data_IF_729529105200
#
_entry.id   IF_729529105200
#
_cell.length_a   1.000
_cell.length_b   1.000
_cell.length_c   1.000
_cell.angle_alpha   90.00
_cell.angle_beta   90.00
_cell.angle_gamma   90.00
#
_symmetry.space_group_name_H-M   'P 1'
#
loop_
_entity.id
_entity.type
_entity.pdbx_description
1 polymer ?
#
# COMPACT_ATOMS: atom_id res chain seq x y z
N UNK A 1 -6.12 49.42 47.26
CA UNK A 1 -6.47 48.69 46.05
C UNK A 1 -5.45 48.91 44.85
N UNK A 2 -4.20 49.30 45.70
CA UNK A 2 -3.08 48.69 44.44
C UNK A 2 -2.71 47.08 44.50
N UNK A 3 -2.63 46.81 45.65
CA UNK A 3 -1.41 45.41 44.85
C UNK A 3 -2.87 43.72 44.26
N UNK A 4 -3.53 44.61 44.02
CA UNK A 4 -4.11 42.89 43.22
C UNK A 4 -3.93 43.09 41.61
N UNK A 5 -3.53 44.01 41.35
CA UNK A 5 -3.06 44.00 39.58
C UNK A 5 -2.10 43.16 39.01
N UNK A 6 -0.67 43.11 40.33
CA UNK A 6 0.19 42.54 39.59
C UNK A 6 -0.23 41.03 39.82
N UNK A 7 -1.00 41.07 40.72
CA UNK A 7 -1.26 38.70 40.51
C UNK A 7 -1.72 38.41 39.63
N UNK A 8 -2.37 39.26 38.43
CA UNK A 8 -3.41 38.82 37.65
C UNK A 8 -2.24 38.85 36.21
N UNK A 9 -1.09 39.18 36.27
CA UNK A 9 -0.50 39.20 35.12
C UNK A 9 0.88 38.02 34.77
N UNK A 10 1.29 37.10 36.10
CA UNK A 10 1.61 36.12 36.65
C UNK A 10 1.26 34.64 35.84
N UNK A 11 0.21 34.79 35.56
CA UNK A 11 -1.38 33.62 34.91
C UNK A 11 -0.96 33.26 33.39
N UNK A 12 -0.47 34.42 32.54
CA UNK A 12 -0.51 34.35 31.32
C UNK A 12 0.54 33.67 30.57
N UNK A 13 1.49 32.93 31.35
CA UNK A 13 2.62 32.98 30.24
C UNK A 13 3.22 31.35 30.38
N UNK A 14 2.18 29.96 30.60
CA UNK A 14 2.57 28.78 30.82
C UNK A 14 1.31 28.16 29.76
N UNK A 15 1.76 28.80 28.76
CA UNK A 15 0.61 27.74 27.35
C UNK A 15 1.65 28.02 26.33
N UNK A 16 3.12 26.97 26.47
CA UNK A 16 3.90 26.48 25.98
C UNK A 16 2.80 24.61 25.58
N UNK A 17 2.01 24.91 24.36
CA UNK A 17 1.48 23.65 23.84
C UNK A 17 3.04 23.04 23.27
N UNK A 18 2.96 21.55 24.20
CA UNK A 18 4.31 20.89 23.45
C UNK A 18 3.47 20.00 22.95
N UNK A 19 4.08 20.68 21.18
CA UNK A 19 4.18 19.74 20.25
C UNK A 19 4.25 18.37 20.35
N UNK A 20 3.19 17.16 20.48
CA UNK A 20 3.81 15.64 20.03
C UNK A 20 4.70 15.88 18.76
N UNK A 21 5.97 15.13 19.10
CA UNK A 21 6.55 15.12 17.32
C UNK A 21 5.83 14.29 16.61
N UNK A 22 5.55 13.93 15.38
CA UNK A 22 5.12 13.33 14.35
C UNK A 22 6.27 12.36 14.00
N UNK A 23 5.52 10.77 14.88
CA UNK A 23 6.20 9.35 14.00
C UNK A 23 5.66 8.49 13.30
N UNK A 24 6.77 8.16 12.13
CA UNK A 24 6.36 7.09 11.22
C UNK A 24 6.30 5.83 11.70
N UNK A 25 5.50 4.75 11.47
CA UNK A 25 5.68 3.54 11.56
C UNK A 25 5.53 2.52 10.67
N UNK A 26 6.26 2.06 9.90
CA UNK A 26 6.61 1.49 8.76
C UNK A 26 5.64 0.32 8.75
N UNK A 27 5.25 -0.61 7.67
CA UNK A 27 4.47 -1.14 7.20
C UNK A 27 4.93 -2.62 7.86
N UNK A 28 4.02 -3.75 8.45
CA UNK A 28 5.12 -5.13 8.64
C UNK A 28 4.91 -6.00 7.33
N UNK A 29 5.63 -6.46 7.18
CA UNK A 29 5.57 -7.60 6.16
C UNK A 29 4.66 -8.82 6.03
N UNK A 30 3.74 -8.53 5.06
CA UNK A 30 3.67 -10.21 5.24
C UNK A 30 3.58 -11.63 5.05
N UNK A 31 3.95 -12.09 5.97
CA UNK A 31 4.34 -13.67 5.66
C UNK A 31 3.26 -13.86 4.36
N UNK A 32 3.31 -14.22 3.21
CA UNK A 32 2.88 -14.57 2.15
C UNK A 32 3.12 -15.93 1.70
N UNK A 33 2.29 -17.42 1.59
CA UNK A 33 2.47 -17.61 0.82
C UNK A 33 2.16 -17.88 -0.54
N UNK A 34 2.66 -17.93 -1.36
CA UNK A 34 2.65 -17.42 -3.46
C UNK A 34 2.35 -19.12 -3.79
N UNK A 35 1.90 -20.40 -3.20
CA UNK A 35 1.57 -21.22 -3.57
C UNK A 35 1.03 -21.97 -2.57
N UNK A 36 -0.26 -22.54 -3.47
CA UNK A 36 -1.26 -23.68 -2.91
C UNK A 36 -1.22 -24.69 -3.93
N UNK A 37 -1.44 -25.95 -3.14
CA UNK A 37 -1.58 -27.32 -3.56
C UNK A 37 -3.24 -27.49 -3.17
N UNK A 38 -3.92 -28.20 -4.58
CA UNK A 38 -5.21 -28.66 -4.48
C UNK A 38 -4.90 -30.31 -4.74
N UNK A 39 -6.14 -31.20 -4.39
CA UNK A 39 -5.85 -32.37 -4.66
C UNK A 39 -7.22 -32.61 -5.64
N UNK A 40 -6.91 -31.78 -6.48
CA UNK A 40 -7.47 -31.69 -8.18
C UNK A 40 -6.55 -32.34 -8.97
N UNK A 41 -6.62 -32.16 -10.46
CA UNK A 41 -5.90 -32.57 -11.57
C UNK A 41 -5.97 -30.86 -12.23
N UNK A 42 -4.73 -30.65 -12.84
CA UNK A 42 -4.36 -29.73 -13.85
C UNK A 42 -5.43 -28.99 -14.33
N UNK A 43 -6.17 -29.61 -15.33
CA UNK A 43 -7.16 -28.88 -15.89
C UNK A 43 -8.54 -28.51 -14.85
N UNK A 44 -8.83 -29.29 -14.13
CA UNK A 44 -10.00 -28.93 -12.81
C UNK A 44 -9.33 -27.54 -12.20
N UNK A 45 -8.26 -27.37 -11.69
CA UNK A 45 -7.72 -26.35 -11.37
C UNK A 45 -7.72 -25.12 -12.44
N UNK A 46 -7.04 -25.68 -13.40
CA UNK A 46 -6.63 -24.19 -14.89
C UNK A 46 -8.21 -24.07 -15.35
N UNK A 47 -9.65 -24.76 -15.25
CA UNK A 47 -10.76 -24.21 -15.65
C UNK A 47 -11.34 -23.63 -14.42
N UNK A 48 -11.18 -23.40 -12.85
CA UNK A 48 -11.30 -22.74 -12.46
C UNK A 48 -10.61 -21.11 -12.07
N UNK A 49 -9.52 -21.51 -12.26
CA UNK A 49 -8.90 -20.11 -12.44
C UNK A 49 -8.93 -19.27 -13.87
N UNK A 50 -9.82 -20.04 -14.97
CA UNK A 50 -10.26 -19.16 -16.10
C UNK A 50 -11.02 -18.60 -16.06
N UNK A 51 -12.27 -19.24 -14.59
CA UNK A 51 -14.20 -18.82 -14.62
C UNK A 51 -13.12 -17.39 -13.57
N UNK A 52 -12.56 -18.05 -12.27
CA UNK A 52 -12.12 -16.83 -11.52
C UNK A 52 -11.75 -16.04 -12.00
N UNK A 53 -10.94 -15.80 -12.77
CA UNK A 53 -10.01 -14.33 -13.37
C UNK A 53 -10.87 -13.60 -14.22
N UNK A 54 -11.95 -14.31 -15.20
CA UNK A 54 -13.01 -13.81 -16.05
C UNK A 54 -14.25 -13.35 -15.10
N UNK A 55 -14.41 -13.83 -14.00
CA UNK A 55 -15.31 -12.92 -13.17
C UNK A 55 -14.97 -12.06 -12.32
N UNK A 56 -13.44 -11.70 -12.46
CA UNK A 56 -13.46 -10.98 -11.27
C UNK A 56 -12.72 -9.40 -12.00
N UNK A 57 -12.21 -8.32 -11.04
CA UNK A 57 -11.49 -7.21 -11.62
C UNK A 57 -10.46 -7.66 -12.41
N UNK A 58 -9.99 -8.75 -12.51
CA UNK A 58 -8.67 -9.04 -13.16
C UNK A 58 -8.59 -8.69 -14.50
N UNK A 59 -7.77 -7.93 -15.34
CA UNK A 59 -8.36 -8.34 -16.75
C UNK A 59 -6.67 -9.51 -17.15
N UNK A 60 -7.12 -10.17 -18.11
CA UNK A 60 -6.65 -11.47 -18.84
C UNK A 60 -5.69 -11.03 -19.90
N UNK A 61 -4.26 -10.74 -18.93
CA UNK A 61 -3.58 -10.36 -20.46
C UNK A 61 -2.43 -11.47 -21.37
N UNK A 62 -2.31 -12.34 -20.59
CA UNK A 62 -1.96 -13.54 -21.53
C UNK A 62 -2.32 -14.65 -20.84
N UNK A 63 -2.39 -16.19 -21.71
CA UNK A 63 -2.32 -17.11 -21.07
C UNK A 63 -2.15 -18.54 -21.67
N UNK A 64 -1.49 -19.17 -21.46
CA UNK A 64 -0.90 -20.52 -22.10
C UNK A 64 -1.22 -21.87 -21.26
N UNK A 65 -2.42 -22.45 -21.78
CA UNK A 65 -3.05 -23.49 -20.65
C UNK A 65 -1.30 -24.76 -20.75
N UNK A 66 -0.92 -25.16 -22.39
CA UNK A 66 -0.10 -26.35 -22.24
C UNK A 66 0.96 -25.95 -20.82
N UNK A 67 1.97 -24.78 -20.86
CA UNK A 67 2.83 -24.36 -19.90
C UNK A 67 2.16 -23.93 -19.01
N UNK A 68 0.65 -23.86 -18.51
CA UNK A 68 -0.31 -23.66 -17.21
C UNK A 68 0.20 -22.33 -17.04
N UNK A 69 0.47 -21.04 -17.70
CA UNK A 69 0.90 -19.92 -16.97
C UNK A 69 -0.51 -18.86 -17.94
N UNK A 70 -0.50 -17.93 -16.86
CA UNK A 70 -1.38 -17.28 -16.86
C UNK A 70 -1.52 -15.43 -16.71
N UNK A 71 -1.17 -14.64 -17.05
CA UNK A 71 -0.58 -13.55 -16.92
C UNK A 71 -1.96 -12.34 -16.90
N UNK A 72 -2.42 -11.93 -15.81
CA UNK A 72 -3.45 -10.69 -14.99
C UNK A 72 -3.01 -9.09 -14.93
N UNK A 73 -3.31 -8.49 -15.90
CA UNK A 73 -3.21 -7.26 -14.70
C UNK A 73 -4.39 -6.66 -13.98
N UNK A 74 -4.16 -5.93 -13.28
CA UNK A 74 -4.80 -5.49 -12.28
C UNK A 74 -4.68 -3.84 -12.06
N UNK A 75 -5.60 -2.88 -10.81
CA UNK A 75 -5.61 -1.79 -10.80
C UNK A 75 -6.83 -1.74 -9.50
N UNK A 76 -6.06 -0.47 -8.85
CA UNK A 76 -7.31 0.16 -7.60
C UNK A 76 -7.39 1.65 -8.05
N UNK A 77 -7.87 2.48 -7.59
CA UNK A 77 -8.26 3.78 -7.55
C UNK A 77 -8.17 3.63 -6.17
N UNK A 78 -9.15 3.04 -4.96
CA UNK A 78 -8.23 2.82 -3.13
C UNK A 78 -7.61 1.81 -3.42
N UNK A 79 -5.97 2.05 -3.34
CA UNK A 79 -4.88 1.29 -3.27
C UNK A 79 -5.08 0.98 -1.84
N UNK A 80 -5.27 1.38 -1.14
CA UNK A 80 -5.16 1.34 0.66
C UNK A 80 -5.42 -0.22 0.66
N UNK A 81 -6.44 -1.25 0.00
CA UNK A 81 -6.38 -2.52 0.27
C UNK A 81 -5.83 -3.65 -0.13
N UNK A 82 -4.69 -2.92 -0.79
CA UNK A 82 -4.11 -3.92 -1.53
C UNK A 82 -2.38 -3.31 -1.09
N UNK A 83 -2.55 -2.44 -0.50
CA UNK A 83 -0.90 -1.78 -0.06
C UNK A 83 -1.12 -1.17 0.83
N UNK A 84 -0.22 -1.22 2.05
CA UNK A 84 0.19 -0.37 3.37
C UNK A 84 1.37 0.05 2.89
N UNK A 85 0.95 1.45 3.30
CA UNK A 85 2.29 2.33 3.64
C UNK A 85 2.92 2.55 4.31
N UNK A 86 2.27 2.27 5.65
CA UNK A 86 2.60 2.54 7.27
C UNK A 86 1.42 3.42 7.48
N UNK A 87 1.93 3.85 8.83
CA UNK A 87 1.10 4.78 9.45
C UNK A 87 1.93 6.01 9.86
N UNK A 88 1.31 7.05 10.40
CA UNK A 88 1.31 8.15 11.52
C UNK A 88 0.82 8.47 12.26
N UNK A 89 1.84 8.88 13.62
CA UNK A 89 0.89 9.45 14.84
C UNK A 89 1.42 10.51 15.34
N UNK A 90 1.27 11.18 15.94
CA UNK A 90 1.59 12.62 16.97
C UNK A 90 1.37 14.28 15.78
N UNK A 91 1.37 14.84 16.02
CA UNK A 91 1.08 16.45 15.22
C UNK A 91 -0.47 16.35 14.78
N UNK A 92 -1.34 15.95 15.81
CA UNK A 92 -2.51 15.77 15.39
C UNK A 92 -3.35 14.69 14.40
N UNK A 93 -2.24 13.88 14.42
CA UNK A 93 -2.68 12.31 13.67
C UNK A 93 -2.68 11.35 14.81
N UNK A 94 -3.99 10.46 14.74
CA UNK A 94 -3.84 8.91 15.11
C UNK A 94 -4.43 8.63 14.83
N UNK A 95 -3.20 7.59 14.47
CA UNK A 95 -2.47 5.57 13.30
C UNK A 95 -3.04 6.63 11.92
N UNK A 96 -2.86 7.15 11.49
CA UNK A 96 -3.25 8.03 10.43
C UNK A 96 -2.64 7.17 9.02
N UNK A 97 -3.41 6.37 8.53
CA UNK A 97 -2.32 5.57 7.21
C UNK A 97 -2.07 6.71 6.35
N UNK A 98 -1.18 5.85 5.66
CA UNK A 98 -0.16 7.19 4.89
C UNK A 98 -0.84 7.35 3.37
N UNK A 99 -1.90 6.10 3.02
CA UNK A 99 -2.07 6.56 2.11
C UNK A 99 -2.90 7.56 1.59
N UNK A 100 -4.36 7.02 3.00
CA UNK A 100 -5.26 7.96 3.51
C UNK A 100 -5.43 9.75 3.53
N UNK A 101 -4.26 9.56 4.46
CA UNK A 101 -3.39 10.69 4.46
C UNK A 101 -3.17 11.46 3.16
N UNK A 102 -2.14 11.51 2.43
CA UNK A 102 -1.83 11.69 1.25
C UNK A 102 -2.95 11.97 0.55
N UNK A 103 -4.09 11.18 0.19
CA UNK A 103 -4.88 11.55 -0.87
C UNK A 103 -5.74 12.87 0.21
N UNK A 104 -6.20 12.63 1.08
CA UNK A 104 -6.87 13.60 1.97
C UNK A 104 -5.92 15.24 1.70
N UNK A 105 -4.92 15.10 1.73
CA UNK A 105 -3.86 16.51 1.20
C UNK A 105 -3.88 16.67 -0.22
N UNK A 106 -5.00 15.90 -0.85
CA UNK A 106 -4.94 16.05 -2.75
C UNK A 106 -4.39 15.37 -3.30
N UNK A 107 -3.24 14.58 -2.77
CA UNK A 107 -2.75 13.74 -3.92
C UNK A 107 -3.34 13.10 -4.18
N UNK A 108 -3.25 12.77 -5.64
CA UNK A 108 -3.93 11.46 -6.96
C UNK A 108 -2.90 10.19 -6.03
N UNK A 109 -3.73 9.33 -6.17
CA UNK A 109 -3.24 8.12 -5.72
C UNK A 109 -3.47 6.78 -6.99
N UNK A 110 -2.94 5.96 -7.31
CA UNK A 110 -3.05 4.97 -8.29
C UNK A 110 -2.61 3.39 -8.04
N UNK A 111 -3.25 2.22 -8.10
CA UNK A 111 -2.31 1.02 -8.04
C UNK A 111 -2.53 0.64 -9.21
N UNK A 112 -1.37 -0.02 -10.27
CA UNK A 112 -0.86 -0.68 -11.37
C UNK A 112 -0.62 -1.94 -10.58
N UNK A 113 -0.93 -3.21 -11.37
CA UNK A 113 0.24 -4.26 -10.92
C UNK A 113 -0.11 -5.63 -12.07
N UNK A 114 0.92 -6.31 -12.01
CA UNK A 114 0.47 -7.45 -12.77
C UNK A 114 0.92 -8.49 -12.51
N UNK A 115 0.08 -9.51 -12.27
CA UNK A 115 0.02 -11.11 -11.72
C UNK A 115 0.65 -12.51 -12.58
N UNK A 116 1.27 -12.71 -12.32
CA UNK A 116 1.93 -13.94 -12.85
C UNK A 116 1.36 -15.33 -11.90
N UNK A 117 0.63 -16.26 -12.42
CA UNK A 117 -0.09 -17.15 -11.68
C UNK A 117 0.60 -18.19 -12.64
N UNK A 118 1.22 -19.79 -12.41
CA UNK A 118 1.72 -20.97 -12.61
C UNK A 118 1.14 -22.06 -12.18
N UNK A 119 -0.02 -22.97 -12.54
CA UNK A 119 -0.57 -24.33 -12.64
C UNK A 119 0.32 -25.66 -13.01
N UNK A 120 0.94 -25.87 -12.18
CA UNK A 120 1.69 -27.42 -12.58
C UNK A 120 1.13 -28.58 -11.57
N UNK A 121 1.07 -29.51 -12.40
CA UNK A 121 0.78 -30.50 -12.10
C UNK A 121 1.88 -31.51 -10.76
N UNK A 122 1.75 -32.05 -10.07
CA UNK A 122 2.68 -32.01 -9.14
C UNK A 122 2.92 -33.60 -8.24
N UNK A 123 1.64 -34.25 -8.80
CA UNK A 123 1.31 -35.63 -8.58
C UNK A 123 -0.04 -36.24 -9.11
N UNK A 124 -0.19 -37.45 -9.25
CA UNK A 124 -1.78 -37.61 -9.86
C UNK A 124 -2.73 -36.98 -9.14
N UNK A 125 -3.30 -36.43 -9.44
CA UNK A 125 -4.34 -35.98 -9.26
C UNK A 125 -4.20 -34.16 -8.03
N UNK A 126 -2.75 -34.24 -8.32
CA UNK A 126 -2.16 -33.31 -7.40
C UNK A 126 -1.74 -32.09 -7.96
N UNK A 127 -1.77 -30.53 -7.99
CA UNK A 127 -1.85 -29.44 -8.71
C UNK A 127 -1.23 -28.11 -7.89
N UNK A 128 0.06 -27.52 -7.93
CA UNK A 128 0.02 -26.49 -7.31
C UNK A 128 -0.52 -25.45 -8.13
N UNK A 129 -0.75 -24.55 -7.91
CA UNK A 129 -0.90 -23.21 -8.15
C UNK A 129 0.21 -22.07 -7.30
N UNK A 130 0.80 -21.46 -8.12
CA UNK A 130 1.85 -20.36 -7.79
C UNK A 130 1.05 -18.56 -8.33
N UNK A 131 1.28 -18.28 -7.43
CA UNK A 131 0.59 -17.04 -7.62
C UNK A 131 1.81 -15.49 -7.06
N UNK A 132 2.54 -15.01 -8.33
CA UNK A 132 3.27 -13.68 -8.01
C UNK A 132 2.54 -12.57 -8.06
N UNK A 133 3.03 -11.63 -7.95
CA UNK A 133 2.34 -10.20 -7.76
C UNK A 133 3.58 -8.91 -8.27
N UNK A 134 3.74 -8.08 -8.91
CA UNK A 134 4.41 -7.36 -8.74
C UNK A 134 3.28 -5.53 -8.93
N UNK A 135 3.52 -4.89 -7.82
CA UNK A 135 2.73 -3.64 -7.83
C UNK A 135 3.27 -2.55 -8.11
N UNK A 136 2.70 -1.58 -8.45
CA UNK A 136 3.25 -0.21 -8.98
C UNK A 136 2.46 0.99 -8.11
N UNK A 137 2.62 1.67 -7.01
CA UNK A 137 1.76 2.41 -6.57
C UNK A 137 2.08 3.86 -6.96
N UNK A 138 1.42 4.74 -8.22
CA UNK A 138 2.17 5.87 -8.09
C UNK A 138 1.23 7.23 -7.44
N UNK A 139 2.20 7.95 -6.87
CA UNK A 139 1.51 9.25 -6.16
C UNK A 139 1.67 10.56 -7.16
N UNK A 140 0.70 11.49 -6.80
CA UNK A 140 0.92 12.58 -8.01
C UNK A 140 0.55 13.51 -7.42
N UNK A 141 1.08 14.94 -7.40
CA UNK A 141 0.03 15.90 -7.12
C UNK A 141 0.73 17.03 -6.54
N UNK A 142 0.66 17.43 -5.85
CA UNK A 142 1.34 18.87 -5.24
C UNK A 142 1.48 18.84 -3.75
N UNK A 143 2.33 18.87 -2.63
CA UNK A 143 2.00 19.06 -1.24
C UNK A 143 2.58 20.75 -1.20
N UNK A 144 1.61 21.09 -0.21
CA UNK A 144 1.72 22.53 0.59
C UNK A 144 3.28 22.21 1.37
N UNK A 145 4.16 22.83 0.90
CA UNK A 145 5.66 23.36 1.81
C UNK A 145 5.52 24.52 2.89
N UNK A 146 5.60 24.71 4.27
CA UNK A 146 5.82 25.82 4.35
C UNK A 146 7.59 26.33 4.95
N UNK A 147 7.87 27.50 4.53
CA UNK A 147 9.20 28.12 4.35
C UNK A 147 9.03 28.48 5.55
N UNK A 148 9.76 28.07 6.74
CA UNK A 148 10.02 29.00 8.23
C UNK A 148 11.04 30.26 8.10
N UNK A 149 11.46 30.25 6.93
CA UNK A 149 12.21 31.74 7.06
C UNK A 149 11.77 32.74 6.12
N UNK A 150 10.73 32.48 5.01
CA UNK A 150 9.84 33.66 4.58
C UNK A 150 8.50 33.50 5.01
N UNK A 151 7.98 32.70 6.16
CA UNK A 151 6.88 32.77 6.72
C UNK A 151 5.55 32.34 5.26
N UNK A 152 6.54 32.09 4.44
CA UNK A 152 5.13 31.86 3.29
C UNK A 152 4.90 30.02 2.76
N UNK A 153 3.76 29.68 2.45
CA UNK A 153 3.50 28.25 2.03
C UNK A 153 3.93 28.20 0.28
N UNK A 154 4.59 27.11 -0.27
CA UNK A 154 4.55 27.10 -1.74
C UNK A 154 4.20 25.39 -1.94
N UNK A 155 3.98 25.53 -3.16
CA UNK A 155 3.19 24.00 -4.08
C UNK A 155 4.55 23.36 -4.45
N UNK A 156 5.07 22.29 -3.91
CA UNK A 156 6.26 21.20 -4.52
C UNK A 156 5.80 19.90 -5.45
N UNK A 157 5.65 20.17 -6.25
CA UNK A 157 5.52 18.45 -7.40
C UNK A 157 5.57 17.61 -6.69
N UNK A 158 5.41 16.43 -6.33
CA UNK A 158 5.00 15.09 -5.70
C UNK A 158 4.84 14.12 -7.10
N UNK A 159 5.97 13.42 -7.77
CA UNK A 159 5.82 12.30 -8.78
C UNK A 159 6.65 10.69 -7.72
N UNK A 160 5.84 10.70 -6.62
CA UNK A 160 6.37 9.48 -6.48
C UNK A 160 6.24 7.95 -6.46
N UNK A 161 6.94 6.96 -7.03
CA UNK A 161 6.61 5.81 -7.36
C UNK A 161 7.42 4.76 -6.66
N UNK A 162 6.60 3.55 -5.85
CA UNK A 162 7.01 2.52 -5.49
C UNK A 162 6.81 1.12 -6.04
N UNK A 163 7.59 0.38 -6.27
CA UNK A 163 7.43 -1.09 -6.86
C UNK A 163 8.04 -2.14 -6.65
N UNK A 164 7.16 -2.85 -6.32
CA UNK A 164 7.22 -4.34 -4.92
C UNK A 164 6.82 -5.13 -5.40
N UNK A 165 7.44 -6.21 -5.35
CA UNK A 165 6.92 -7.92 -5.59
C UNK A 165 6.00 -8.40 -4.03
N UNK A 166 5.10 -9.45 -4.69
CA UNK A 166 4.35 -10.03 -3.41
C UNK A 166 5.41 -10.32 -2.39
N UNK A 167 5.18 -10.32 -1.25
CA UNK A 167 6.14 -10.32 -0.19
C UNK A 167 7.11 -9.47 0.04
N UNK A 168 7.52 -8.62 -0.78
CA UNK A 168 8.61 -7.75 -0.72
C UNK A 168 7.90 -6.15 -0.74
N UNK A 169 9.29 -5.50 -0.28
CA UNK A 169 8.89 -3.85 0.24
C UNK A 169 9.81 -2.57 -1.02
N UNK A 170 9.04 -1.55 -0.89
CA UNK A 170 10.07 -0.82 -1.41
C UNK A 170 9.73 0.33 -1.16
N UNK A 171 10.71 1.36 -1.22
CA UNK A 171 11.52 3.10 -0.10
C UNK A 171 12.03 3.75 -0.98
N UNK A 172 11.02 4.69 -0.81
CA UNK A 172 11.31 5.93 -0.72
C UNK A 172 11.71 7.12 0.12
N UNK A 173 12.95 7.89 -0.37
CA UNK A 173 13.58 8.81 0.56
C UNK A 173 12.27 10.38 0.18
N UNK A 174 11.57 11.16 1.45
CA UNK A 174 11.19 12.42 0.95
C UNK A 174 12.10 13.20 1.21
N UNK A 175 12.69 13.97 0.50
CA UNK A 175 13.50 15.13 0.75
C UNK A 175 12.65 16.32 1.27
N UNK A 176 12.64 16.75 2.02
CA UNK A 176 11.83 18.07 2.77
C UNK A 176 13.35 19.24 2.80
N UNK A 177 13.36 20.39 1.88
CA UNK A 177 14.87 21.12 1.97
C UNK A 177 14.60 21.64 3.00
N UNK A 178 13.56 21.86 4.07
CA UNK A 178 13.22 23.54 4.90
C UNK A 178 13.96 22.04 6.07
N UNK A 179 14.15 21.15 6.00
CA UNK A 179 14.14 20.50 7.53
C UNK A 179 15.40 19.25 6.95
N UNK A 180 15.70 19.37 6.25
CA UNK A 180 16.95 17.95 5.78
C UNK A 180 15.73 16.46 5.57
N UNK A 181 16.53 15.44 5.74
CA UNK A 181 15.96 14.12 4.95
C UNK A 181 14.51 13.42 6.34
N UNK A 182 13.69 13.58 5.28
CA UNK A 182 12.34 13.12 6.20
C UNK A 182 12.66 11.59 6.23
N UNK A 183 12.12 10.87 7.19
CA UNK A 183 12.55 9.41 7.11
C UNK A 183 11.58 8.69 5.26
N UNK A 184 12.43 7.82 5.56
CA UNK A 184 12.20 6.99 4.44
C UNK A 184 10.76 6.24 4.56
N UNK A 185 10.38 6.43 3.44
CA UNK A 185 8.65 6.12 3.09
C UNK A 185 8.48 4.90 3.00
N UNK A 186 8.08 3.30 3.54
CA UNK A 186 8.07 2.28 2.91
C UNK A 186 6.55 1.54 2.62
N UNK A 187 6.33 1.22 1.48
CA UNK A 187 5.51 0.58 1.14
C UNK A 187 5.45 -1.05 0.82
N UNK A 188 4.89 -1.72 0.91
CA UNK A 188 4.47 -2.94 1.30
C UNK A 188 2.98 -3.48 0.43
N UNK A 189 3.17 -5.43 -0.20
CA UNK A 189 1.11 -5.82 -0.67
C UNK A 189 0.61 -5.92 0.76
N UNK A 190 -0.18 -6.26 0.82
CA UNK A 190 -1.42 -6.68 1.96
C UNK A 190 -1.69 -7.85 1.78
N UNK A 191 -1.36 -8.55 0.06
CA UNK A 191 -1.39 -9.78 -0.21
C UNK A 191 -3.12 -9.99 -0.58
N UNK A 192 -3.87 -8.86 -0.80
CA UNK A 192 -5.28 -9.07 -1.01
C UNK A 192 -5.53 -9.84 -2.56
N UNK A 193 -4.52 -9.30 -3.70
CA UNK A 193 -4.70 -9.36 -4.75
C UNK A 193 -4.51 -11.03 -5.17
N UNK A 194 -3.90 -11.44 -4.46
CA UNK A 194 -3.62 -13.05 -4.47
C UNK A 194 -4.31 -13.75 -3.71
N UNK A 195 -4.56 -13.02 -2.74
CA UNK A 195 -5.80 -14.15 -2.02
C UNK A 195 -7.34 -14.35 -2.41
N UNK A 196 -7.92 -13.33 -3.24
CA UNK A 196 -8.86 -12.85 -3.87
C UNK A 196 -8.95 -14.03 -5.12
N UNK A 197 -7.55 -14.25 -5.78
CA UNK A 197 -7.70 -15.36 -6.85
C UNK A 197 -7.47 -16.69 -6.45
N UNK A 198 -7.02 -16.71 -5.32
CA UNK A 198 -6.61 -17.87 -5.02
C UNK A 198 -7.94 -18.62 -3.97
N UNK A 199 -8.56 -17.67 -3.51
CA UNK A 199 -9.96 -17.43 -2.47
C UNK A 199 -11.29 -18.18 -3.54
N UNK A 200 -11.30 -17.60 -4.54
CA UNK A 200 -11.98 -17.51 -5.97
C UNK A 200 -11.71 -19.00 -6.50
N UNK A 201 -10.49 -19.73 -6.64
CA UNK A 201 -10.49 -20.94 -7.64
C UNK A 201 -10.54 -22.00 -6.33
N UNK A 202 -10.26 -21.76 -5.14
CA UNK A 202 -10.44 -22.77 -4.09
C UNK A 202 -12.04 -22.92 -4.31
N UNK A 203 -13.10 -21.74 -4.14
CA UNK A 203 -14.44 -21.78 -3.94
C UNK A 203 -14.88 -22.78 -5.50
N UNK A 204 -14.45 -22.70 -6.21
CA UNK A 204 -14.51 -23.35 -7.30
C UNK A 204 -14.27 -25.04 -7.61
N UNK A 205 -13.52 -25.69 -6.86
CA UNK A 205 -13.16 -26.47 -6.76
C UNK A 205 -13.58 -27.35 -5.48
N UNK A 206 -14.50 -26.99 -4.37
CA UNK A 206 -15.28 -27.81 -3.82
C UNK A 206 -16.70 -27.48 -4.07
#
# INVERSE_FOLDING_TARGET
>A
MKNYFYLCIFFLLTSCAATVPQTYTPPTLQNYSNSIVFDNSKEEVWKALVNSASSSFFAIKNFEKDSGLMTLDFGASNPEDFVNCGTWTGGGFNNANYITRNKASGLSMSLSGVMNLLVLETGENKTTLRVNARYILSMTGSRMQYNYVTGSSYAVPTNDTFSFDSGGSDSVAITNPAVGTIPTRTCAPTGLAERQIVDSVTALLL
#
